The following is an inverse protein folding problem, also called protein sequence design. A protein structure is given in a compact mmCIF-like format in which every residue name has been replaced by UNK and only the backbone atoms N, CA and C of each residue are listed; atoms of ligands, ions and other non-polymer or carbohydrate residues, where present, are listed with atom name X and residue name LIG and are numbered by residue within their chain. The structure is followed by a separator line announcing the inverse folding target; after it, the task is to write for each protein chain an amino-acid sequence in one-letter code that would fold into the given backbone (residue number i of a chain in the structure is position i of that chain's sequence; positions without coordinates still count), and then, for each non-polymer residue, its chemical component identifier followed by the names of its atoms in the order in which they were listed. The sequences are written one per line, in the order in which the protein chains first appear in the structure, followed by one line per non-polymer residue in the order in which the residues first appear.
data_IF_764762041823
#
_entry.id   IF_764762041823
#
_cell.length_a   1.000
_cell.length_b   1.000
_cell.length_c   1.000
_cell.angle_alpha   90.00
_cell.angle_beta   90.00
_cell.angle_gamma   90.00
#
_symmetry.space_group_name_H-M   'P 1'
#
loop_
_entity.id
_entity.type
_entity.pdbx_description
1 polymer ?
#
# COMPACT_ATOMS: atom_id res chain seq x y z
N UNK A 1 15.00 -6.14 6.88
CA UNK A 1 13.81 -6.19 8.36
C UNK A 1 13.20 -7.71 8.65
N UNK A 2 12.26 -7.69 9.51
CA UNK A 2 11.42 -8.74 10.16
C UNK A 2 10.25 -8.28 10.16
N UNK A 3 8.96 -8.62 9.57
CA UNK A 3 7.49 -7.91 9.64
C UNK A 3 6.94 -9.09 10.46
N UNK A 4 6.59 -8.09 11.67
CA UNK A 4 5.62 -9.36 12.50
C UNK A 4 4.39 -9.56 11.73
N UNK A 5 4.18 -11.17 12.03
CA UNK A 5 3.25 -11.69 10.97
C UNK A 5 1.74 -11.00 11.42
N UNK A 6 1.83 -10.67 12.82
CA UNK A 6 0.37 -10.18 13.18
C UNK A 6 -0.44 -9.03 13.14
N UNK A 7 0.70 -8.19 11.94
CA UNK A 7 -0.03 -7.22 11.28
C UNK A 7 -1.15 -7.25 10.28
N UNK A 8 -0.79 -8.52 10.18
CA UNK A 8 -1.59 -9.32 8.70
C UNK A 8 -2.96 -9.50 8.92
N UNK A 9 -3.82 -8.29 8.99
CA UNK A 9 -5.28 -8.90 9.16
C UNK A 9 -5.92 -9.44 7.93
N UNK A 10 -7.18 -9.89 7.83
CA UNK A 10 -8.24 -10.71 6.83
C UNK A 10 -8.33 -9.80 5.70
N UNK A 11 -7.83 -8.33 5.63
CA UNK A 11 -8.87 -7.61 4.64
C UNK A 11 -7.53 -5.91 4.88
N UNK A 12 -6.53 -5.97 5.74
CA UNK A 12 -6.05 -5.02 6.30
C UNK A 12 -4.81 -4.63 7.16
N UNK A 13 -3.77 -3.88 7.48
CA UNK A 13 -2.61 -4.16 8.20
C UNK A 13 -2.93 -2.96 9.27
N UNK A 14 -2.21 -3.60 10.18
CA UNK A 14 -2.79 -2.59 11.58
C UNK A 14 -1.38 -3.15 12.60
N UNK A 15 -0.64 -1.73 12.99
CA UNK A 15 0.37 -2.61 13.95
C UNK A 15 0.93 -0.97 14.89
N UNK A 16 1.48 -1.34 16.13
CA UNK A 16 1.74 0.19 16.44
C UNK A 16 2.33 0.52 15.67
N UNK A 17 2.32 2.26 16.05
CA UNK A 17 3.22 3.33 15.34
C UNK A 17 4.37 3.27 15.55
N UNK A 18 5.43 3.48 14.49
CA UNK A 18 6.97 3.57 14.89
C UNK A 18 7.33 2.32 15.47
N UNK A 19 6.88 1.52 15.89
CA UNK A 19 7.39 -0.38 16.13
C UNK A 19 7.22 -1.01 15.19
N UNK A 20 5.74 -1.26 14.42
CA UNK A 20 5.47 -2.20 14.09
C UNK A 20 4.93 -1.88 12.34
N UNK A 21 4.75 -0.41 12.51
CA UNK A 21 4.36 0.25 11.79
C UNK A 21 5.51 1.57 11.33
N UNK A 22 6.30 1.25 10.47
CA UNK A 22 6.99 2.35 9.91
C UNK A 22 7.04 2.79 8.82
N UNK A 23 8.34 4.16 8.61
CA UNK A 23 7.87 4.98 7.21
C UNK A 23 8.69 3.86 5.93
N UNK A 24 9.41 3.41 6.48
CA UNK A 24 10.06 2.16 5.55
C UNK A 24 8.92 1.10 5.06
N UNK A 25 8.27 0.40 5.89
CA UNK A 25 7.10 -0.45 5.64
C UNK A 25 6.30 0.29 5.07
N UNK A 26 5.80 1.75 5.26
CA UNK A 26 4.99 2.08 4.39
C UNK A 26 5.25 2.59 2.77
N UNK A 27 6.36 2.55 2.67
CA UNK A 27 7.13 2.65 1.34
C UNK A 27 7.45 1.35 0.85
N UNK A 28 7.92 0.18 1.00
CA UNK A 28 7.61 -1.04 0.86
C UNK A 28 6.23 -1.43 0.61
N UNK A 29 4.90 -1.40 1.15
CA UNK A 29 3.88 -1.95 1.29
C UNK A 29 3.44 -0.72 -0.06
N UNK A 30 3.67 0.07 -0.52
CA UNK A 30 3.39 0.73 -1.90
C UNK A 30 3.68 0.42 -3.25
N UNK A 31 5.22 0.34 -2.94
CA UNK A 31 5.94 -0.97 -3.95
C UNK A 31 5.47 -2.16 -4.03
N UNK A 32 5.32 -3.24 -2.92
CA UNK A 32 4.63 -4.91 -3.19
C UNK A 32 3.53 -4.37 -4.16
N UNK A 33 2.70 -3.38 -3.48
CA UNK A 33 1.11 -3.55 -3.59
C UNK A 33 0.95 -2.58 -5.71
N UNK A 34 1.94 -2.05 -6.08
CA UNK A 34 1.90 -2.04 -6.98
C UNK A 34 2.68 -2.95 -8.31
N UNK A 35 3.33 -3.86 -7.41
CA UNK A 35 3.91 -5.19 -8.49
C UNK A 35 3.06 -6.01 -8.04
N UNK A 36 2.06 -6.58 -7.26
CA UNK A 36 0.80 -7.25 -6.93
C UNK A 36 -0.21 -6.37 -8.23
N UNK A 37 -0.57 -5.24 -8.18
CA UNK A 37 -1.71 -4.65 -9.26
C UNK A 37 -0.77 -5.06 -11.09
N UNK A 38 0.32 -4.75 -10.99
CA UNK A 38 0.97 -5.18 -12.38
C UNK A 38 0.52 -6.75 -12.40
N UNK A 39 0.46 -7.27 -11.74
CA UNK A 39 0.60 -8.91 -11.92
C UNK A 39 -1.14 -8.98 -12.47
N UNK A 40 -1.96 -7.98 -12.32
CA UNK A 40 -3.50 -8.75 -12.50
C UNK A 40 -4.02 -7.30 -13.70
N UNK A 41 -3.02 -6.57 -14.07
CA UNK A 41 -3.28 -5.67 -15.25
C UNK A 41 -2.89 -6.21 -16.11
N UNK A 42 -3.28 -5.87 -17.81
CA UNK A 42 -2.13 -5.51 -18.86
C UNK A 42 -1.17 -5.04 -18.78
N UNK A 43 0.21 -5.13 -19.68
CA UNK A 43 1.01 -4.51 -19.70
C UNK A 43 1.11 -3.19 -20.39
N UNK A 44 -0.34 -2.67 -21.25
CA UNK A 44 -0.38 -1.53 -22.06
C UNK A 44 -1.24 -0.41 -20.93
N UNK A 45 -1.50 -0.54 -19.82
CA UNK A 45 -2.32 0.78 -19.16
C UNK A 45 -1.12 1.49 -18.29
N UNK A 46 -0.96 2.96 -17.90
CA UNK A 46 -0.77 3.72 -17.13
C UNK A 46 -1.45 2.93 -16.04
N UNK A 47 -1.09 3.04 -14.88
CA UNK A 47 -1.66 2.24 -13.38
C UNK A 47 -2.17 3.62 -12.11
N UNK A 48 -3.18 3.59 -12.37
CA UNK A 48 -3.55 4.60 -11.33
C UNK A 48 -3.86 4.27 -9.77
N UNK A 49 -3.42 4.57 -8.62
CA UNK A 49 -4.02 4.68 -7.45
C UNK A 49 -4.29 5.49 -6.89
N UNK A 50 -5.70 5.59 -5.98
CA UNK A 50 -6.17 6.44 -5.37
C UNK A 50 -5.67 6.62 -3.60
N UNK A 51 -5.05 7.21 -3.20
CA UNK A 51 -4.24 7.06 -1.69
C UNK A 51 -5.39 8.27 -0.59
N UNK A 52 -5.66 7.73 0.68
CA UNK A 52 -6.13 9.10 1.26
C UNK A 52 -5.58 8.12 2.70
N UNK A 53 -6.40 9.34 3.74
CA UNK A 53 -5.99 9.09 5.36
C UNK A 53 -6.81 9.69 5.91
N UNK A 54 -6.79 8.71 7.38
CA UNK A 54 -7.45 9.66 8.44
C UNK A 54 -6.68 10.24 9.57
N UNK A 55 -7.02 11.35 10.35
CA UNK A 55 -6.80 11.95 11.12
C UNK A 55 -5.60 11.88 12.01
N UNK A 56 -4.67 10.82 12.25
CA UNK A 56 -4.05 10.31 12.95
C UNK A 56 -2.45 11.34 12.44
N UNK A 57 -2.27 11.48 13.34
CA UNK A 57 -0.77 12.61 12.96
C UNK A 57 0.26 11.84 12.55
N UNK A 58 0.30 10.46 12.96
CA UNK A 58 0.98 9.86 12.12
C UNK A 58 1.11 9.27 10.80
N UNK A 59 -0.50 9.37 10.32
CA UNK A 59 -0.51 8.89 8.98
C UNK A 59 -0.23 9.93 7.79
N UNK A 60 0.14 11.29 8.06
CA UNK A 60 1.07 11.55 6.98
C UNK A 60 2.26 11.58 6.78
N UNK A 61 3.45 10.83 7.63
CA UNK A 61 4.25 10.52 7.47
C UNK A 61 4.26 9.02 6.51
N UNK A 62 3.11 8.36 6.96
CA UNK A 62 2.69 6.94 6.60
C UNK A 62 2.61 6.49 5.22
N UNK A 63 1.32 7.88 4.69
CA UNK A 63 1.17 8.74 3.39
C UNK A 63 1.97 9.01 2.40
N UNK A 64 2.77 9.47 2.77
CA UNK A 64 4.06 9.85 2.45
C UNK A 64 4.95 8.68 1.87
N UNK A 65 5.61 8.31 2.55
CA UNK A 65 6.28 7.14 2.38
C UNK A 65 5.62 6.11 1.12
N UNK A 66 4.01 5.91 1.49
CA UNK A 66 3.56 4.98 1.12
C UNK A 66 3.36 5.81 -0.66
N UNK A 67 2.85 6.64 -1.15
CA UNK A 67 3.09 7.12 -2.46
C UNK A 67 4.38 7.35 -3.40
N UNK A 68 5.84 7.59 -1.92
CA UNK A 68 7.14 7.78 -2.78
C UNK A 68 7.56 6.29 -3.48
N UNK A 69 7.04 5.16 -2.84
CA UNK A 69 6.58 4.16 -3.32
C UNK A 69 5.65 3.46 -4.31
N UNK A 70 4.36 3.88 -4.58
CA UNK A 70 3.98 3.55 -5.33
C UNK A 70 4.81 4.27 -7.06
N UNK A 71 4.86 5.67 -6.56
CA UNK A 71 6.00 6.85 -7.61
C UNK A 71 6.94 6.05 -8.01
N UNK A 72 7.38 5.33 -7.15
CA UNK A 72 9.01 4.76 -7.63
C UNK A 72 8.42 3.19 -8.88
N UNK A 73 7.68 2.79 -8.86
CA UNK A 73 6.98 1.61 -9.39
C UNK A 73 6.30 2.36 -10.25
N UNK A 74 6.18 3.63 -10.97
CA UNK A 74 5.69 3.60 -11.91
C UNK A 74 4.11 4.13 -12.23
N UNK A 75 3.50 4.28 -10.85
CA UNK A 75 2.04 4.60 -10.15
C UNK A 75 1.38 5.76 -10.22
N UNK A 76 0.77 6.26 -11.22
CA UNK A 76 -0.20 7.69 -11.35
C UNK A 76 -0.85 7.43 -9.65
N UNK A 77 -0.18 8.00 -8.65
CA UNK A 77 -0.80 8.43 -7.42
C UNK A 77 -1.55 9.96 -7.61
N UNK A 78 -3.72 9.55 -7.29
CA UNK A 78 -4.19 10.77 -7.01
C UNK A 78 -4.22 10.48 -5.73
N UNK A 79 -3.81 11.58 -4.59
CA UNK A 79 -4.13 11.67 -3.17
C UNK A 79 -5.24 12.64 -2.83
N UNK A 80 -5.75 12.00 -2.41
CA UNK A 80 -7.60 12.36 -2.20
C UNK A 80 -7.18 13.34 -0.45
N UNK A 81 -6.34 13.37 0.09
CA UNK A 81 -5.99 13.48 1.47
C UNK A 81 -6.36 13.14 2.35
N UNK A 82 -6.57 14.01 3.70
CA UNK A 82 -7.89 13.90 4.85
C UNK A 82 -9.67 13.35 4.55
N UNK A 83 -9.90 12.40 4.52
CA UNK A 83 -10.49 11.68 4.05
C UNK A 83 -11.70 10.46 4.80
N UNK A 84 -12.80 10.56 4.71
CA UNK A 84 -13.26 9.47 5.64
C UNK A 84 -13.28 8.29 4.91
N UNK A 85 -13.22 6.59 5.22
CA UNK A 85 -12.88 5.61 4.68
C UNK A 85 -13.96 5.86 3.47
N UNK A 86 -15.47 6.09 3.81
CA UNK A 86 -16.44 5.64 2.72
C UNK A 86 -16.36 6.98 1.63
N UNK A 87 -15.37 7.93 1.63
CA UNK A 87 -14.79 8.90 0.67
C UNK A 87 -13.63 8.31 -0.02
N UNK A 88 -13.09 7.41 0.46
CA UNK A 88 -11.96 6.91 -0.52
C UNK A 88 -12.48 5.75 -1.27
N UNK A 89 -13.45 5.06 -0.87
CA UNK A 89 -13.77 3.94 -1.58
C UNK A 89 -14.61 4.70 -2.95
N UNK A 90 -15.34 5.80 -2.40
CA UNK A 90 -15.88 6.22 -3.55
C UNK A 90 -15.28 6.90 -4.42
N UNK A 91 -14.03 7.55 -4.10
CA UNK A 91 -12.95 8.19 -4.93
C UNK A 91 -12.53 7.18 -5.89
N UNK A 92 -11.83 5.90 -5.23
CA UNK A 92 -11.31 4.61 -6.02
C UNK A 92 -12.48 3.84 -6.97
N UNK A 93 -13.87 4.26 -6.60
CA UNK A 93 -14.69 3.88 -8.03
C UNK A 93 -15.23 5.30 -8.59
N UNK A 94 -14.92 6.08 -8.42
CA UNK A 94 -15.69 7.27 -8.90
C UNK A 94 -14.91 7.76 -10.05
N UNK A 95 -13.38 7.60 -9.82
CA UNK A 95 -12.28 8.03 -10.37
C UNK A 95 -11.99 6.77 -11.28
N UNK A 96 -12.49 5.83 -11.29
CA UNK A 96 -12.88 4.44 -12.36
C UNK A 96 -10.44 3.97 -11.91
N UNK A 97 -10.33 4.31 -10.89
CA UNK A 97 -9.10 3.83 -10.27
C UNK A 97 -8.47 2.28 -10.82
N UNK A 98 -7.45 1.91 -10.81
CA UNK A 98 -6.89 0.10 -10.91
C UNK A 98 -6.97 0.15 -9.34
N UNK A 99 -6.88 0.77 -8.10
CA UNK A 99 -7.13 0.66 -6.98
C UNK A 99 -6.79 1.76 -6.26
N UNK A 100 -6.56 1.75 -5.03
CA UNK A 100 -6.10 2.13 -3.87
C UNK A 100 -6.23 1.50 -2.62
N UNK A 101 -5.23 2.78 -1.75
CA UNK A 101 -5.21 2.36 -0.14
C UNK A 101 -5.68 3.98 0.43
N UNK A 102 -5.92 3.42 2.03
CA UNK A 102 -6.58 4.18 2.78
C UNK A 102 -5.42 3.92 4.15
N UNK A 103 -5.03 4.89 4.62
CA UNK A 103 -4.20 4.79 5.67
C UNK A 103 -4.52 5.03 6.86
N UNK A 104 -5.37 4.35 7.77
CA UNK A 104 -6.12 4.30 8.87
C UNK A 104 -6.30 2.83 9.99
N UNK A 105 -6.08 2.55 11.07
CA UNK A 105 -6.45 1.69 11.68
C UNK A 105 -7.89 2.04 12.20
N UNK A 106 -9.22 2.32 11.31
CA UNK A 106 -10.39 1.87 11.55
C UNK A 106 -10.70 2.68 13.19
N UNK A 107 -11.35 1.88 14.31
CA UNK A 107 -11.45 2.44 15.42
C UNK A 107 -10.29 1.68 16.45
N UNK A 108 -9.32 1.31 15.68
CA UNK A 108 -8.17 1.13 16.96
C UNK A 108 -7.31 2.72 17.69
N UNK A 109 -7.19 2.21 18.68
CA UNK A 109 -6.47 3.46 19.46
C UNK A 109 -5.72 4.31 18.58
N UNK A 110 -5.03 5.75 19.10
CA UNK A 110 -4.17 6.40 18.60
C UNK A 110 -2.74 5.66 18.27
N UNK A 111 -2.83 4.74 19.15
CA UNK A 111 -1.16 4.34 18.94
C UNK A 111 -0.72 3.39 18.22
N UNK A 112 -1.89 2.66 17.65
CA UNK A 112 -2.10 1.98 15.99
C UNK A 112 -1.93 3.00 14.72
N UNK A 113 -1.78 2.61 13.89
CA UNK A 113 -2.38 2.71 12.24
C UNK A 113 -2.27 1.24 11.47
N UNK A 114 -2.40 1.76 9.92
CA UNK A 114 -2.70 0.54 8.93
C UNK A 114 -3.10 1.14 7.83
N UNK A 115 -2.84 0.36 6.88
CA UNK A 115 -3.54 0.52 5.60
C UNK A 115 -4.88 -0.54 5.22
N UNK A 116 -5.53 0.17 4.34
CA UNK A 116 -6.71 -1.02 4.13
C UNK A 116 -6.33 -1.18 2.81
N UNK A 117 -6.52 -2.22 1.82
CA UNK A 117 -6.00 -2.09 0.43
C UNK A 117 -7.19 -2.66 -0.77
N UNK A 118 -7.28 -2.40 -1.62
CA UNK A 118 -8.24 -2.49 -2.59
C UNK A 118 -8.18 -2.54 -4.06
N UNK A 119 -8.71 -3.22 -4.55
CA UNK A 119 -8.40 -2.84 -6.19
C UNK A 119 -9.23 -1.80 -6.61
N UNK A 120 -9.40 -2.23 -8.16
CA UNK A 120 -10.46 -1.44 -8.73
C UNK A 120 -12.04 -1.66 -7.85
N UNK A 121 -13.10 -0.82 -8.61
CA UNK A 121 -13.94 -0.77 -7.89
C UNK A 121 -13.73 -0.90 -6.07
N UNK A 122 -12.95 -0.45 -5.71
CA UNK A 122 -12.82 -0.32 -4.01
C UNK A 122 -12.92 -1.51 -3.23
N UNK A 123 -12.81 -2.89 -4.62
CA UNK A 123 -12.22 -4.75 -4.17
C UNK A 123 -11.78 -4.68 -3.28
N UNK A 124 -12.25 -5.34 -2.01
CA UNK A 124 -11.01 -5.26 -0.98
C UNK A 124 -10.07 -6.23 -1.41
N UNK A 125 -8.64 -6.20 -1.17
CA UNK A 125 -7.74 -7.33 -0.76
C UNK A 125 -7.39 -8.15 0.14
N UNK A 126 -8.51 -9.07 -0.17
CA UNK A 126 -8.11 -10.56 1.21
C UNK A 126 -7.47 -11.36 0.80
N UNK A 127 -6.84 -11.66 1.91
CA UNK A 127 -5.57 -13.28 1.51
C UNK A 127 -4.20 -12.54 2.37
N UNK A 128 -3.29 -13.51 1.90
CA UNK A 128 -2.00 -13.72 3.04
C UNK A 128 -1.08 -12.46 1.95
N UNK A 129 -1.60 -11.00 2.21
CA UNK A 129 -1.11 -10.34 1.52
C UNK A 129 0.92 -9.61 2.19
N UNK A 130 0.87 -10.52 3.36
CA UNK A 130 2.26 -10.75 3.79
C UNK A 130 2.88 -11.33 3.05
N UNK A 131 2.70 -12.29 1.74
CA UNK A 131 3.27 -12.91 0.99
C UNK A 131 4.54 -12.24 -0.12
N UNK A 132 3.65 -11.48 -0.78
CA UNK A 132 4.02 -10.04 -1.50
C UNK A 132 4.96 -9.22 -0.77
N UNK A 133 4.27 -8.11 0.31
CA UNK A 133 4.80 -6.84 0.52
C UNK A 133 6.33 -8.33 1.88
N UNK A 134 6.61 -9.35 2.16
CA UNK A 134 7.76 -9.81 2.57
C UNK A 134 8.79 -9.89 1.81
N UNK A 135 8.46 -10.45 0.54
CA UNK A 135 9.33 -10.47 -0.90
C UNK A 135 9.94 -9.28 -1.21
N UNK A 136 9.01 -8.13 -1.35
CA UNK A 136 9.63 -7.13 -1.49
C UNK A 136 10.43 -6.30 -0.30
N UNK A 137 10.67 -6.33 0.88
CA UNK A 137 11.18 -5.92 2.03
C UNK A 137 12.60 -6.86 1.85
N UNK A 138 12.75 -7.51 1.53
CA UNK A 138 13.87 -8.41 1.61
C UNK A 138 14.82 -8.22 0.40
N UNK A 139 14.40 -7.22 -0.76
CA UNK A 139 15.10 -6.86 -1.57
C UNK A 139 15.28 -7.95 -2.89
N UNK A 140 15.18 -7.75 -4.05
CA UNK A 140 15.63 -8.94 -4.87
C UNK A 140 17.00 -9.05 -4.78
N UNK A 141 17.06 -10.58 -4.92
CA UNK A 141 18.55 -10.72 -5.52
C UNK A 141 18.59 -9.94 -6.72
N UNK A 142 20.06 -9.03 -6.61
CA UNK A 142 20.01 -8.63 -8.60
C UNK A 142 20.08 -10.00 -9.38
N UNK A 143 19.15 -9.68 -10.26
CA UNK A 143 19.45 -10.33 -11.28
C UNK A 143 21.13 -10.32 -11.75
N UNK A 144 21.67 -11.93 -11.23
CA UNK A 144 23.47 -11.93 -12.00
C UNK A 144 23.15 -11.59 -13.21
N UNK A 145 24.13 -10.64 -13.27
CA UNK A 145 24.42 -10.29 -14.77
C UNK A 145 25.36 -11.48 -15.65
N UNK A 146 24.20 -11.23 -17.01
CA UNK A 146 24.53 -12.89 -17.50
C UNK A 146 26.06 -11.81 -18.65
N UNK A 147 27.26 -12.32 -17.69
CA UNK A 147 27.91 -11.65 -18.57
C UNK A 147 28.50 -12.99 -19.08
N UNK A 148 28.14 -12.80 -20.17
CA UNK A 148 28.90 -13.66 -21.90
C UNK A 148 30.03 -12.64 -22.26
N UNK A 149 31.00 -13.21 -21.85
CA UNK A 149 32.60 -13.37 -22.85
C UNK A 149 32.98 -14.86 -22.65
#
# INVERSE_FOLDING_TARGET
MSIPRHIFKQYDIRGLVGEEITEELAENIGRAYAQFLAGELSDSQEMMVVVGRDMRESSVAYQNRLMAGLVKSGVRVVDIGLVSTPAFYFGVGHLKADGGIMVSASHNPAAYNGFKLTRANAVPISGDTRVWINRESRGRPRACDSGGV
#
